data_IF_034857973608
#
_entry.id   IF_034857973608
#
_cell.length_a   1.000
_cell.length_b   1.000
_cell.length_c   1.000
_cell.angle_alpha   90.00
_cell.angle_beta   90.00
_cell.angle_gamma   90.00
#
_symmetry.space_group_name_H-M   'P 1'
#
loop_
_entity.id
_entity.type
_entity.pdbx_description
1 polymer ?
#
# COMPACT_ATOMS: atom_id res chain seq x y z
N UNK A 1 11.18 -7.01 -12.26
CA UNK A 1 9.80 -6.53 -12.45
C UNK A 1 9.69 -5.65 -11.35
N UNK A 2 8.99 -4.50 -11.53
CA UNK A 2 8.67 -3.92 -10.28
C UNK A 2 7.17 -4.35 -9.69
N UNK A 3 7.29 -3.91 -8.45
CA UNK A 3 5.61 -4.50 -7.97
C UNK A 3 5.82 -3.61 -6.55
N UNK A 4 4.36 -3.88 -5.84
CA UNK A 4 3.75 -2.86 -4.90
C UNK A 4 4.60 -2.86 -3.41
N UNK A 5 5.81 -3.65 -3.40
CA UNK A 5 6.88 -3.49 -2.20
C UNK A 5 8.10 -2.16 -2.91
N UNK A 6 7.58 -1.61 -3.80
CA UNK A 6 8.39 0.15 -3.93
C UNK A 6 7.88 0.76 -2.78
N UNK A 7 6.19 0.51 -2.59
CA UNK A 7 5.40 1.32 -1.71
C UNK A 7 6.16 1.16 -0.32
N UNK A 8 6.65 0.09 -0.25
CA UNK A 8 7.26 -0.63 1.35
C UNK A 8 8.36 0.61 1.66
N UNK A 9 7.84 1.26 3.09
CA UNK A 9 8.88 2.36 3.68
C UNK A 9 9.50 2.06 5.34
N UNK A 10 9.91 1.52 5.51
CA UNK A 10 10.03 0.73 6.85
C UNK A 10 10.43 1.45 7.90
N UNK A 11 10.36 2.87 7.55
CA UNK A 11 10.47 3.74 8.77
C UNK A 11 9.14 3.89 9.45
N UNK A 12 7.87 3.77 8.58
CA UNK A 12 6.47 4.25 8.65
C UNK A 12 5.82 2.48 9.58
N UNK A 13 6.75 1.52 8.61
CA UNK A 13 6.87 -0.19 9.17
C UNK A 13 6.84 0.13 10.60
N UNK A 14 8.10 0.78 11.35
CA UNK A 14 8.02 0.65 12.45
C UNK A 14 6.89 1.51 13.30
N UNK A 15 6.42 2.54 13.35
CA UNK A 15 5.30 3.54 13.94
C UNK A 15 4.43 3.47 13.73
N UNK A 16 3.56 2.69 12.92
CA UNK A 16 2.51 2.94 11.98
C UNK A 16 1.88 0.89 12.19
N UNK A 17 2.74 0.59 12.89
CA UNK A 17 2.55 -1.04 12.73
C UNK A 17 3.49 -1.85 13.16
N UNK A 18 4.75 -1.54 14.08
CA UNK A 18 5.48 -2.53 14.52
C UNK A 18 4.76 -3.60 15.65
N UNK A 19 4.21 -2.87 16.24
CA UNK A 19 3.71 -3.90 17.35
C UNK A 19 2.35 -4.62 16.97
N UNK A 20 1.31 -4.00 16.48
CA UNK A 20 0.26 -4.45 16.11
C UNK A 20 -0.05 -5.52 15.28
N UNK A 21 0.88 -6.28 14.56
CA UNK A 21 0.76 -7.76 13.90
C UNK A 21 1.78 -8.92 14.46
N UNK A 22 1.20 -9.91 14.17
CA UNK A 22 2.14 -11.04 15.23
C UNK A 22 2.80 -11.52 14.07
N UNK A 23 2.55 -11.32 12.77
CA UNK A 23 3.31 -11.90 11.27
C UNK A 23 3.88 -11.13 10.30
N UNK A 24 5.03 -11.27 9.92
CA UNK A 24 5.69 -10.24 8.77
C UNK A 24 5.24 -10.18 7.88
N UNK A 25 4.20 -10.93 7.38
CA UNK A 25 3.21 -11.39 6.23
C UNK A 25 2.12 -10.40 5.85
N UNK A 26 1.41 -10.37 6.97
CA UNK A 26 0.37 -9.30 7.34
C UNK A 26 0.74 -8.21 7.55
N UNK A 27 1.84 -7.57 8.36
CA UNK A 27 2.79 -6.77 8.93
C UNK A 27 2.85 -5.77 7.09
N UNK A 28 3.51 -6.36 6.38
CA UNK A 28 3.77 -5.99 5.04
C UNK A 28 3.15 -5.62 4.47
N UNK A 29 1.97 -6.36 3.90
CA UNK A 29 0.63 -6.11 3.27
C UNK A 29 0.38 -5.01 3.76
N UNK A 30 -0.67 -4.66 4.87
CA UNK A 30 -0.77 -3.43 5.77
C UNK A 30 0.19 -2.25 5.70
N UNK A 31 1.42 -2.18 5.66
CA UNK A 31 2.13 -1.21 5.47
C UNK A 31 2.31 -1.05 4.05
N UNK A 32 2.13 -1.79 3.09
CA UNK A 32 2.65 -1.31 1.82
C UNK A 32 1.31 -0.77 1.18
N UNK A 33 0.35 -1.02 1.60
CA UNK A 33 -1.33 -0.58 1.78
C UNK A 33 -1.61 0.83 2.10
N UNK A 34 -0.52 0.79 3.33
CA UNK A 34 -0.83 2.42 4.25
C UNK A 34 0.15 3.60 3.56
N UNK A 35 0.91 2.81 3.67
CA UNK A 35 2.18 3.90 2.89
C UNK A 35 1.59 4.34 1.23
N UNK A 36 1.45 3.24 0.15
CA UNK A 36 1.07 3.86 -0.87
C UNK A 36 -0.41 5.07 -0.64
N UNK A 37 -1.53 4.44 0.01
CA UNK A 37 -2.64 5.15 0.05
C UNK A 37 -2.45 6.61 0.70
N UNK A 38 -1.35 6.46 1.39
CA UNK A 38 -0.82 7.82 2.42
C UNK A 38 0.38 8.72 1.04
N UNK A 39 0.30 8.03 -0.22
CA UNK A 39 1.25 8.96 -1.48
C UNK A 39 -0.33 9.19 -2.10
N UNK A 40 -0.91 8.74 -2.23
CA UNK A 40 -1.67 8.73 -3.21
C UNK A 40 -3.16 9.73 -2.54
N UNK A 41 -3.12 9.80 -1.36
CA UNK A 41 -3.38 11.57 -0.87
C UNK A 41 -2.98 12.50 -0.71
N UNK A 42 -1.86 12.60 -0.69
CA UNK A 42 -0.82 14.02 -0.63
C UNK A 42 -0.87 14.18 -2.64
N UNK A 43 -1.28 12.95 -3.27
CA UNK A 43 -1.37 13.25 -4.72
C UNK A 43 -2.50 14.25 -4.97
N UNK A 44 -3.17 13.36 -4.96
CA UNK A 44 -4.94 14.01 -4.63
C UNK A 44 -5.08 15.68 -4.01
N UNK A 45 -4.65 15.46 -2.80
CA UNK A 45 -4.87 17.00 -2.16
C UNK A 45 -3.69 17.83 -3.04
N UNK A 46 -3.11 17.72 -3.43
CA UNK A 46 -1.74 18.58 -4.42
C UNK A 46 -2.49 18.22 -5.58
N UNK A 47 -3.58 17.86 -6.16
CA UNK A 47 -3.39 17.07 -7.58
C UNK A 47 -3.38 18.56 -8.44
N UNK A 48 -3.98 19.92 -8.49
CA UNK A 48 -3.48 21.11 -9.21
C UNK A 48 -2.18 21.60 -9.20
N UNK A 49 -1.57 21.55 -7.88
CA UNK A 49 -0.43 22.54 -8.01
C UNK A 49 0.75 21.08 -8.78
N UNK A 50 0.50 19.94 -8.24
CA UNK A 50 1.98 18.90 -9.10
C UNK A 50 1.52 19.14 -10.55
N UNK A 51 0.40 18.78 -11.10
CA UNK A 51 0.06 19.29 -12.47
C UNK A 51 -0.08 20.20 -13.36
N UNK A 52 0.47 21.87 -12.37
CA UNK A 52 0.73 22.36 -13.24
C UNK A 52 2.61 22.44 -13.43
N UNK A 53 3.34 21.77 -12.46
CA UNK A 53 4.74 21.65 -12.33
C UNK A 53 4.83 20.29 -13.29
N UNK A 54 4.16 19.21 -13.55
CA UNK A 54 4.35 18.47 -14.15
C UNK A 54 3.80 17.43 -15.01
N UNK A 55 3.20 16.33 -16.01
CA UNK A 55 2.08 15.54 -16.27
C UNK A 55 1.89 14.72 -15.21
N UNK A 56 1.27 14.44 -14.96
CA UNK A 56 0.35 13.92 -14.09
C UNK A 56 -0.33 13.14 -15.60
N UNK A 57 -0.38 11.55 -15.35
CA UNK A 57 -0.74 10.51 -16.36
C UNK A 57 -2.23 10.07 -15.94
N UNK A 58 -2.72 10.24 -14.70
CA UNK A 58 -3.84 9.90 -14.09
C UNK A 58 -4.58 10.95 -13.55
N UNK A 59 -6.00 10.81 -13.82
CA UNK A 59 -6.85 11.86 -13.50
C UNK A 59 -7.12 12.21 -11.82
N UNK A 60 -7.80 13.12 -10.98
CA UNK A 60 -8.19 13.51 -9.49
C UNK A 60 -8.91 11.71 -9.12
N UNK A 61 -10.02 12.06 -10.04
CA UNK A 61 -11.12 11.27 -9.64
C UNK A 61 -10.37 9.59 -9.97
N UNK A 62 -9.49 9.61 -10.96
CA UNK A 62 -9.09 7.91 -10.52
C UNK A 62 -7.95 7.88 -9.47
N UNK A 63 -7.38 8.40 -9.26
CA UNK A 63 -6.44 8.79 -7.81
C UNK A 63 -7.59 8.42 -6.96
N UNK A 64 -8.42 9.07 -6.00
CA UNK A 64 -9.44 8.55 -5.00
C UNK A 64 -10.11 7.64 -5.11
N UNK A 65 -10.17 7.03 -6.56
CA UNK A 65 -11.31 5.94 -6.42
C UNK A 65 -10.14 4.61 -6.43
N UNK A 66 -8.78 4.49 -6.57
CA UNK A 66 -7.88 4.07 -6.62
C UNK A 66 -7.17 3.79 -4.74
N UNK A 67 -7.41 4.88 -4.00
CA UNK A 67 -7.46 4.83 -2.53
C UNK A 67 -8.44 4.64 -1.81
N UNK A 68 -9.59 4.23 -2.92
CA UNK A 68 -10.93 3.11 -2.03
C UNK A 68 -10.39 2.11 -2.02
N UNK A 69 -10.10 1.94 -3.39
CA UNK A 69 -9.65 0.13 -3.88
C UNK A 69 -8.34 -0.19 -2.60
N UNK A 70 -6.88 1.01 -2.50
CA UNK A 70 -6.11 0.72 -1.38
C UNK A 70 -7.09 0.58 -0.16
N UNK A 71 -7.61 0.94 0.21
CA UNK A 71 -8.64 0.96 1.49
C UNK A 71 -9.20 0.13 1.78
N UNK A 72 -9.66 -0.43 1.01
CA UNK A 72 -10.58 -1.82 1.21
C UNK A 72 -9.64 -2.92 1.13
N UNK A 73 -8.12 -3.02 0.93
CA UNK A 73 -7.54 -4.20 0.66
C UNK A 73 -6.88 -4.30 1.97
N UNK A 74 -6.26 -2.82 2.37
CA UNK A 74 -5.95 -2.33 3.74
C UNK A 74 -6.55 -3.03 4.72
N UNK A 75 -7.95 -2.79 4.70
CA UNK A 75 -8.78 -3.73 5.62
C UNK A 75 -8.84 -4.47 5.75
N UNK A 76 -9.19 -5.51 4.52
CA UNK A 76 -9.56 -6.72 4.20
C UNK A 76 -7.87 -7.72 4.88
N UNK A 77 -6.91 -7.09 4.89
CA UNK A 77 -5.49 -8.04 5.49
C UNK A 77 -5.37 -7.44 6.93
N UNK A 78 -6.16 -6.31 7.31
CA UNK A 78 -6.21 -5.98 8.79
C UNK A 78 -7.52 -6.67 9.53
N UNK A 79 -8.60 -7.18 9.09
CA UNK A 79 -9.56 -8.08 9.75
C UNK A 79 -9.25 -9.60 9.31
N UNK A 80 -8.32 -10.02 8.71
CA UNK A 80 -8.18 -11.59 8.57
C UNK A 80 -7.17 -11.37 9.95
N UNK A 81 -7.58 -12.50 10.64
CA UNK A 81 -6.75 -12.81 12.05
C UNK A 81 -5.95 -13.67 11.56
N UNK A 82 -4.47 -13.30 12.49
CA UNK A 82 -3.55 -14.44 12.63
C UNK A 82 -4.11 -15.47 13.92
N UNK A 83 -3.52 -16.69 13.30
CA UNK A 83 -3.63 -17.68 13.70
C UNK A 83 -2.30 -18.30 14.88
N UNK A 84 -2.32 -19.20 15.30
CA UNK A 84 -1.78 -19.28 16.88
C UNK A 84 -1.25 -20.63 16.52
N UNK A 85 0.64 -21.37 15.90
CA UNK A 85 0.44 -22.71 15.42
C UNK A 85 1.81 -22.90 16.03
N UNK A 86 1.53 -24.14 17.08
CA UNK A 86 2.04 -24.06 18.24
C UNK A 86 2.81 -22.96 19.05
N UNK A 87 4.58 -23.44 18.62
CA UNK A 87 4.99 -21.62 19.21
C UNK A 87 4.79 -20.29 18.75
N UNK A 88 4.78 -20.65 17.04
CA UNK A 88 4.47 -19.60 16.16
C UNK A 88 2.91 -18.93 16.00
N UNK A 89 3.11 -18.07 15.70
CA UNK A 89 1.90 -17.38 14.51
C UNK A 89 2.02 -17.50 13.16
N UNK A 90 0.88 -17.62 12.29
CA UNK A 90 0.89 -18.09 10.79
C UNK A 90 -0.85 -16.75 10.85
N UNK A 91 -0.13 -16.26 8.96
CA UNK A 91 -1.02 -15.14 8.87
C UNK A 91 -1.49 -16.75 7.51
N UNK A 92 -3.27 -16.86 7.82
CA UNK A 92 -4.08 -17.72 7.23
C UNK A 92 -3.69 -17.52 5.09
N UNK A 93 -3.71 -16.24 5.57
CA UNK A 93 -4.01 -15.43 4.07
C UNK A 93 -2.53 -15.37 2.61
N UNK A 94 -2.93 -16.04 1.93
CA UNK A 94 -1.56 -15.88 0.94
C UNK A 94 -1.75 -14.81 0.42
N UNK A 95 0.25 -14.49 1.23
CA UNK A 95 1.25 -13.15 0.91
C UNK A 95 1.20 -12.84 -0.35
N UNK A 96 1.21 -13.69 -1.46
CA UNK A 96 1.76 -13.43 -2.74
C UNK A 96 -0.05 -13.10 -3.26
N UNK A 97 -0.92 -13.42 -3.43
CA UNK A 97 -2.07 -13.04 -3.48
C UNK A 97 -2.13 -11.40 -3.21
N UNK A 98 -1.71 -11.05 -1.85
CA UNK A 98 -2.14 -10.08 -1.86
C UNK A 98 -1.16 -9.01 -2.46
N UNK A 99 -0.06 -9.10 -2.13
CA UNK A 99 0.95 -8.68 -3.61
C UNK A 99 0.42 -7.97 -4.56
N UNK A 100 -0.54 -9.20 -5.10
CA UNK A 100 -0.88 -9.51 -6.63
C UNK A 100 -1.98 -7.97 -6.71
N UNK A 101 -2.91 -8.78 -5.56
CA UNK A 101 -4.55 -7.36 -5.25
C UNK A 101 -3.43 -6.20 -5.13
N UNK A 102 -2.33 -5.38 -4.47
CA UNK A 102 -1.81 -4.38 -4.49
C UNK A 102 -1.48 -4.21 -6.07
N UNK A 103 -0.58 -4.86 -6.71
CA UNK A 103 -0.23 -4.54 -7.95
C UNK A 103 -1.07 -4.22 -8.77
N UNK A 104 -2.65 -4.86 -9.00
CA UNK A 104 -3.14 -4.25 -10.13
C UNK A 104 -3.82 -2.93 -9.65
N UNK A 105 -3.93 -2.27 -8.37
CA UNK A 105 -4.17 -0.89 -8.56
C UNK A 105 -2.81 0.12 -8.11
N UNK A 106 -1.77 -0.48 -7.84
CA UNK A 106 -0.45 0.25 -7.26
C UNK A 106 0.82 0.26 -8.65
N UNK A 107 0.42 -0.65 -9.20
CA UNK A 107 1.94 -0.71 -10.48
C UNK A 107 1.97 0.39 -11.22
N UNK A 108 1.08 0.75 -11.68
CA UNK A 108 0.71 2.07 -12.89
C UNK A 108 1.24 3.41 -12.01
N UNK A 109 1.55 3.57 -10.70
CA UNK A 109 1.78 5.12 -10.25
C UNK A 109 3.50 4.59 -10.00
N UNK A 110 4.35 3.66 -9.88
CA UNK A 110 5.61 3.44 -9.86
C UNK A 110 6.63 4.40 -10.25
N UNK A 111 6.43 4.20 -12.01
CA UNK A 111 6.81 5.27 -12.84
C UNK A 111 6.97 6.80 -12.44
N UNK A 112 5.75 6.95 -11.73
CA UNK A 112 5.55 8.78 -11.36
C UNK A 112 6.22 9.42 -10.13
N UNK A 113 6.10 8.03 -9.25
CA UNK A 113 6.91 8.22 -7.89
C UNK A 113 8.41 8.34 -7.88
N UNK A 114 8.98 7.31 -9.13
CA UNK A 114 10.05 7.37 -9.25
C UNK A 114 11.02 7.98 -9.52
N UNK A 115 10.18 9.20 -10.25
CA UNK A 115 10.92 10.44 -10.49
C UNK A 115 10.90 11.67 -9.63
N UNK A 116 10.46 11.25 -8.24
CA UNK A 116 10.16 12.26 -7.64
C UNK A 116 11.32 11.62 -6.37
N UNK A 117 12.31 10.68 -6.44
CA UNK A 117 13.26 10.17 -5.48
C UNK A 117 14.48 10.66 -5.79
#
# INVERSE_FOLDING_TARGET
MKNCKFFYDPTRAIYDSGADYLTREKHRLVVIANSAWGLLLNLSCYYDEVLEKRKIPFGKQEIDDDMDKVSAHKRKFKDISEIKVGDGWEYPFNYEQGMKELDEVLLKYIPFFEEER
#
